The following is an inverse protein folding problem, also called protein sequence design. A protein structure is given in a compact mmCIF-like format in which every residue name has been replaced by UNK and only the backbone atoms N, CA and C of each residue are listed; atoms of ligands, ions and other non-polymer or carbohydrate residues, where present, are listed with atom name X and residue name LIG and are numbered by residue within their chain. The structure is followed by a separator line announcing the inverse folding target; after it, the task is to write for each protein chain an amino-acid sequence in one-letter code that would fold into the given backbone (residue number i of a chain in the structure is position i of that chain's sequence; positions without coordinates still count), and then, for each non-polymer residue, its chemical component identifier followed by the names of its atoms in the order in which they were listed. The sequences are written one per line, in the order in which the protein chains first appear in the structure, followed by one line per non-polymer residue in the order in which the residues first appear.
data_IF_469059129625
#
_entry.id   IF_469059129625
#
_cell.length_a   1.000
_cell.length_b   1.000
_cell.length_c   1.000
_cell.angle_alpha   90.00
_cell.angle_beta   90.00
_cell.angle_gamma   90.00
#
_symmetry.space_group_name_H-M   'P 1'
#
loop_
_entity.id
_entity.type
_entity.pdbx_description
1 polymer ?
#
# COMPACT_ATOMS: atom_id res chain seq x y z
N UNK A 1 -20.14 5.91 -46.27
CA UNK A 1 -20.59 6.34 -45.01
C UNK A 1 -20.67 5.68 -44.12
N UNK A 2 -19.59 4.65 -43.30
CA UNK A 2 -19.42 3.68 -42.47
C UNK A 2 -20.05 4.79 -40.83
N UNK A 3 -20.98 4.13 -40.31
CA UNK A 3 -22.04 4.36 -38.85
C UNK A 3 -20.79 3.60 -38.16
N UNK A 4 -19.95 4.31 -37.11
CA UNK A 4 -18.96 3.89 -35.93
C UNK A 4 -20.32 4.08 -34.75
N UNK A 5 -20.39 3.01 -34.02
CA UNK A 5 -21.68 2.68 -33.11
C UNK A 5 -20.85 3.15 -31.61
N UNK A 6 -19.42 3.61 -31.57
CA UNK A 6 -18.75 3.43 -30.19
C UNK A 6 -19.68 5.20 -29.24
N UNK A 7 -20.16 5.83 -30.04
CA UNK A 7 -20.23 7.25 -29.57
C UNK A 7 -21.63 7.41 -28.45
N UNK A 8 -22.51 6.54 -28.34
CA UNK A 8 -24.10 6.33 -27.96
C UNK A 8 -24.09 6.20 -26.41
N UNK A 9 -23.29 5.33 -25.91
CA UNK A 9 -23.06 4.92 -24.59
C UNK A 9 -22.79 5.37 -23.47
N UNK A 10 -22.27 7.29 -24.06
CA UNK A 10 -22.03 8.00 -22.56
C UNK A 10 -22.51 8.46 -22.06
N UNK A 11 -23.64 9.00 -22.37
CA UNK A 11 -24.97 9.84 -22.11
C UNK A 11 -26.15 9.74 -20.87
N UNK A 12 -26.03 8.51 -20.47
CA UNK A 12 -26.99 8.49 -19.57
C UNK A 12 -26.63 8.27 -18.09
N UNK A 13 -25.39 8.05 -17.63
CA UNK A 13 -24.95 8.15 -16.66
C UNK A 13 -24.04 9.63 -15.91
N UNK A 14 -24.69 10.95 -15.47
CA UNK A 14 -24.50 12.02 -15.20
C UNK A 14 -23.30 12.71 -13.97
N UNK A 15 -22.30 11.17 -13.90
CA UNK A 15 -21.51 11.21 -13.38
C UNK A 15 -20.29 11.31 -13.93
N UNK A 16 -19.21 12.78 -13.98
CA UNK A 16 -17.94 12.88 -14.40
C UNK A 16 -17.11 12.38 -13.54
N UNK A 17 -16.62 10.99 -14.28
CA UNK A 17 -15.03 10.87 -14.13
C UNK A 17 -14.02 11.85 -14.23
N UNK A 18 -14.02 12.38 -12.88
CA UNK A 18 -12.76 13.69 -13.14
C UNK A 18 -11.75 12.90 -12.83
N UNK A 19 -11.29 12.75 -14.40
CA UNK A 19 -10.02 11.99 -14.16
C UNK A 19 -8.78 12.91 -13.96
N UNK A 20 -8.60 13.31 -12.40
CA UNK A 20 -7.33 13.85 -11.91
C UNK A 20 -5.85 13.38 -12.56
N UNK A 21 -5.53 14.54 -13.04
CA UNK A 21 -3.86 14.13 -13.86
C UNK A 21 -2.90 13.42 -12.58
N UNK A 22 -3.20 13.10 -11.55
CA UNK A 22 -2.42 12.61 -10.91
C UNK A 22 -1.24 11.99 -10.92
N UNK A 23 -0.12 12.67 -10.92
CA UNK A 23 1.06 12.25 -11.21
C UNK A 23 1.79 11.57 -10.04
N UNK A 24 2.68 10.40 -10.20
CA UNK A 24 3.49 9.88 -9.58
C UNK A 24 4.77 10.43 -9.16
N UNK A 25 4.96 10.42 -8.05
CA UNK A 25 6.90 11.13 -7.64
C UNK A 25 7.55 10.26 -8.66
N UNK A 26 8.82 11.31 -9.29
CA UNK A 26 9.40 11.22 -10.32
C UNK A 26 10.24 10.34 -10.15
N UNK A 27 10.93 9.16 -11.00
CA UNK A 27 11.53 7.89 -10.55
C UNK A 27 10.58 7.01 -10.27
N UNK A 28 10.09 7.00 -9.51
CA UNK A 28 8.49 6.02 -9.11
C UNK A 28 8.90 4.40 -10.43
N UNK A 29 9.75 3.40 -9.74
CA UNK A 29 9.71 2.20 -10.81
C UNK A 29 7.97 1.40 -10.50
N UNK A 30 7.62 1.58 -11.90
CA UNK A 30 6.48 0.17 -11.38
C UNK A 30 6.51 -0.85 -12.06
N UNK A 31 6.72 -1.58 -11.32
CA UNK A 31 6.54 -3.35 -10.89
C UNK A 31 6.04 -3.89 -12.09
N UNK A 32 5.11 -3.29 -12.74
CA UNK A 32 4.40 -4.04 -14.13
C UNK A 32 4.61 -3.25 -14.71
N UNK A 33 5.61 -2.51 -15.80
CA UNK A 33 5.53 -1.47 -16.26
C UNK A 33 4.30 -0.97 -17.48
N UNK A 34 3.80 -2.15 -17.82
CA UNK A 34 2.84 -1.88 -18.76
C UNK A 34 1.55 -1.56 -17.96
N UNK A 35 1.41 -1.84 -16.34
CA UNK A 35 0.42 -1.12 -16.02
C UNK A 35 0.72 -0.59 -14.69
N UNK A 36 0.60 0.58 -14.78
CA UNK A 36 0.68 1.54 -13.78
C UNK A 36 -0.37 1.59 -12.80
N UNK A 37 -0.23 1.98 -11.42
CA UNK A 37 -1.53 1.63 -10.82
C UNK A 37 -2.05 2.83 -11.08
N UNK A 38 -3.65 2.72 -11.13
CA UNK A 38 -4.55 3.87 -12.08
C UNK A 38 -5.12 4.38 -10.80
N UNK A 39 -5.32 5.88 -10.78
CA UNK A 39 -5.56 6.76 -9.50
C UNK A 39 -6.82 6.84 -9.85
N UNK A 40 -7.34 6.18 -8.90
CA UNK A 40 -9.56 6.12 -8.87
C UNK A 40 -9.56 6.61 -7.78
N UNK A 41 -10.57 7.73 -7.17
CA UNK A 41 -10.86 7.97 -5.99
C UNK A 41 -12.26 7.19 -5.16
N UNK A 42 -11.85 7.03 -4.26
CA UNK A 42 -13.26 6.16 -4.05
C UNK A 42 -13.82 6.64 -2.41
N UNK A 43 -14.43 7.38 -2.67
CA UNK A 43 -15.09 7.94 -0.43
C UNK A 43 -15.76 6.90 0.06
N UNK A 44 -15.29 6.73 1.14
CA UNK A 44 -16.16 6.08 2.18
C UNK A 44 -17.42 7.33 2.58
N UNK A 45 -18.49 6.42 2.72
CA UNK A 45 -19.95 7.60 2.93
C UNK A 45 -19.96 7.50 4.28
N UNK A 46 -19.02 6.50 5.05
CA UNK A 46 -19.51 6.51 6.82
C UNK A 46 -18.38 7.70 7.47
N UNK A 47 -17.44 8.09 6.74
CA UNK A 47 -16.03 8.61 7.34
C UNK A 47 -16.17 10.05 6.61
N UNK A 48 -16.30 9.63 5.41
CA UNK A 48 -16.00 10.76 4.55
C UNK A 48 -15.04 11.08 3.89
N UNK A 49 -13.72 10.04 3.98
CA UNK A 49 -12.33 10.26 3.49
C UNK A 49 -12.54 9.21 2.00
N UNK A 50 -11.64 9.87 1.45
CA UNK A 50 -11.30 9.97 0.48
C UNK A 50 -9.86 8.94 -0.51
N UNK A 51 -10.07 7.94 -0.72
CA UNK A 51 -8.81 6.64 -0.57
C UNK A 51 -8.47 6.36 -2.52
N UNK A 52 -7.76 6.13 -2.70
CA UNK A 52 -7.75 5.22 -4.01
C UNK A 52 -8.34 3.43 -3.81
N UNK A 53 -9.19 4.25 -4.50
CA UNK A 53 -9.44 2.09 -4.79
C UNK A 53 -9.40 0.98 -4.56
N UNK A 54 -7.44 0.94 -5.29
CA UNK A 54 -6.93 -0.19 -4.85
C UNK A 54 -5.24 0.32 -4.28
N UNK A 55 -4.47 -0.77 -3.78
CA UNK A 55 -3.21 -1.09 -3.23
C UNK A 55 -2.33 -0.63 -4.37
N UNK A 56 -1.08 0.60 -4.04
CA UNK A 56 -0.26 0.58 -4.97
C UNK A 56 0.50 -0.59 -6.04
N UNK A 57 0.59 -0.87 -7.01
CA UNK A 57 1.33 -1.74 -7.97
C UNK A 57 0.25 -3.02 -7.90
N UNK A 58 -1.31 -2.70 -7.91
CA UNK A 58 -2.16 -3.54 -8.20
C UNK A 58 -2.65 -3.26 -9.82
N UNK A 59 -3.30 -3.77 -10.18
CA UNK A 59 -3.72 -3.90 -11.53
C UNK A 59 -5.34 -3.17 -11.60
N UNK A 60 -5.97 -3.91 -10.64
CA UNK A 60 -6.93 -4.02 -10.63
C UNK A 60 -8.22 -3.70 -9.23
N UNK A 61 -9.66 -3.12 -8.87
CA UNK A 61 -9.85 -3.57 -7.49
C UNK A 61 -10.13 -4.96 -7.29
N UNK A 62 -10.01 -5.23 -6.24
CA UNK A 62 -10.21 -6.83 -5.81
C UNK A 62 -11.66 -6.89 -6.32
N UNK A 63 -11.77 -8.11 -6.75
CA UNK A 63 -13.15 -8.85 -7.62
C UNK A 63 -13.28 -10.16 -6.00
N UNK A 64 -12.70 -10.38 -5.17
CA UNK A 64 -12.31 -11.52 -4.19
C UNK A 64 -11.29 -10.88 -3.04
N UNK A 65 -11.16 -11.09 -2.02
CA UNK A 65 -10.27 -11.02 -0.87
C UNK A 65 -8.85 -11.80 -1.20
N UNK A 66 -9.06 -13.12 -1.73
CA UNK A 66 -7.89 -13.41 -2.92
C UNK A 66 -7.23 -13.10 -4.15
N UNK A 67 -7.87 -11.99 -4.89
CA UNK A 67 -7.30 -11.72 -6.04
C UNK A 67 -6.45 -10.95 -6.44
N UNK A 68 -5.06 -11.66 -6.96
CA UNK A 68 -3.68 -11.94 -6.71
C UNK A 68 -3.74 -10.55 -7.50
N UNK A 69 -4.37 -10.08 -8.46
CA UNK A 69 -4.14 -9.00 -9.47
C UNK A 69 -4.53 -7.29 -8.83
N UNK A 70 -5.33 -7.62 -7.47
CA UNK A 70 -5.26 -6.58 -6.53
C UNK A 70 -4.29 -6.74 -5.83
N UNK A 71 -3.62 -7.60 -5.49
CA UNK A 71 -2.76 -7.59 -3.95
C UNK A 71 -1.55 -6.14 -4.05
N UNK A 72 -1.19 -6.13 -5.37
CA UNK A 72 0.22 -4.64 -5.53
C UNK A 72 1.34 -5.23 -4.56
N UNK A 73 2.59 -4.21 -4.64
CA UNK A 73 3.40 -4.47 -4.10
C UNK A 73 4.15 -4.32 -2.68
N UNK A 74 4.70 -4.85 -2.05
CA UNK A 74 5.27 -4.77 -0.31
C UNK A 74 6.64 -4.11 -0.79
N UNK A 75 6.39 -2.23 0.39
CA UNK A 75 6.97 -1.83 0.35
C UNK A 75 7.39 -1.59 1.84
N UNK A 76 9.15 -1.62 2.39
CA UNK A 76 10.02 -1.88 3.31
C UNK A 76 9.03 -0.03 4.04
N UNK A 77 8.83 0.34 5.27
CA UNK A 77 8.49 1.23 5.66
C UNK A 77 9.46 2.38 5.14
N UNK A 78 8.73 3.55 4.61
CA UNK A 78 9.66 4.81 5.00
C UNK A 78 10.81 5.18 2.98
N UNK A 79 10.48 3.96 2.65
CA UNK A 79 11.14 3.59 1.41
C UNK A 79 10.21 4.63 0.17
N UNK A 80 10.79 4.96 -0.69
CA UNK A 80 10.23 5.59 -1.85
C UNK A 80 9.66 4.13 -3.03
N UNK A 81 9.15 4.09 -4.14
CA UNK A 81 8.99 3.22 -5.07
C UNK A 81 10.28 3.08 -5.96
N UNK A 82 11.54 2.35 -5.45
CA UNK A 82 12.13 2.77 -6.46
C UNK A 82 12.85 1.02 -6.75
N UNK A 83 12.13 0.55 -6.90
CA UNK A 83 11.95 -1.20 -7.34
C UNK A 83 11.73 -2.31 -6.46
N UNK A 84 12.53 -1.82 -5.16
CA UNK A 84 12.38 -2.75 -4.14
C UNK A 84 11.31 -3.78 -3.73
N UNK A 85 9.63 -2.46 -3.98
CA UNK A 85 8.53 -2.71 -3.40
C UNK A 85 8.36 -3.89 -4.13
N UNK A 86 8.71 -4.38 -5.57
CA UNK A 86 8.55 -5.22 -6.30
C UNK A 86 8.64 -6.74 -6.00
N UNK A 87 7.30 -8.06 -6.16
CA UNK A 87 7.34 -8.66 -4.94
C UNK A 87 8.29 -9.67 -5.53
N UNK A 88 9.42 -9.55 -6.50
CA UNK A 88 10.34 -10.22 -7.32
C UNK A 88 11.54 -9.59 -7.25
N UNK A 89 11.79 -8.81 -6.74
CA UNK A 89 12.55 -8.01 -6.78
C UNK A 89 14.40 -8.27 -5.82
N UNK A 90 15.14 -8.10 -6.29
CA UNK A 90 16.58 -8.66 -5.73
C UNK A 90 16.78 -8.59 -4.03
N UNK A 91 17.22 -9.09 -3.58
CA UNK A 91 17.43 -8.33 -2.00
C UNK A 91 19.71 -8.08 -1.43
N UNK A 92 19.23 -7.66 -0.95
CA UNK A 92 20.72 -7.21 -0.41
C UNK A 92 20.67 -7.23 1.27
N UNK A 93 21.65 -7.73 2.00
CA UNK A 93 22.10 -7.41 3.38
C UNK A 93 22.58 -5.65 3.99
N UNK A 94 22.62 -5.16 3.14
CA UNK A 94 23.75 -4.10 3.16
C UNK A 94 22.83 -3.04 3.48
N UNK A 95 22.44 -2.37 4.69
CA UNK A 95 21.14 -1.32 5.36
C UNK A 95 22.35 -0.15 4.47
N UNK A 96 20.79 0.78 4.48
CA UNK A 96 21.22 2.16 4.15
C UNK A 96 21.76 3.16 4.61
N UNK A 97 22.47 3.87 4.49
CA UNK A 97 22.60 4.96 5.21
C UNK A 97 22.74 6.40 4.89
N UNK A 98 21.49 6.36 3.63
CA UNK A 98 20.57 7.80 2.83
C UNK A 98 19.40 6.92 2.92
N UNK A 99 18.18 8.41 2.66
CA UNK A 99 17.10 8.21 2.39
C UNK A 99 16.29 7.62 1.32
N UNK A 100 17.16 7.49 -0.13
CA UNK A 100 16.36 6.91 -1.09
C UNK A 100 18.40 5.82 -1.61
N UNK A 101 18.16 4.40 -1.08
CA UNK A 101 18.29 3.15 -1.53
C UNK A 101 19.18 4.02 -3.28
N UNK A 102 20.15 3.78 -3.91
CA UNK A 102 20.58 3.99 -5.37
C UNK A 102 20.05 2.30 -6.04
N UNK A 103 19.74 1.42 -5.57
CA UNK A 103 19.29 0.33 -6.12
C UNK A 103 18.11 -0.07 -5.59
N UNK A 104 16.85 -1.00 -6.01
CA UNK A 104 15.84 -1.85 -6.10
C UNK A 104 16.00 -3.26 -5.26
N UNK A 105 16.93 -3.64 -4.78
CA UNK A 105 17.07 -4.57 -3.72
C UNK A 105 16.15 -4.39 -2.74
N UNK A 106 15.70 -5.15 -2.10
CA UNK A 106 14.64 -5.50 -1.02
C UNK A 106 15.95 -5.91 0.29
N UNK A 107 16.09 -4.79 1.50
CA UNK A 107 17.12 -4.80 2.22
C UNK A 107 16.86 -5.63 3.27
N UNK A 108 17.66 -6.47 3.45
CA UNK A 108 17.25 -7.86 4.51
C UNK A 108 18.03 -7.36 6.00
N UNK A 109 17.07 -7.84 6.66
CA UNK A 109 17.45 -7.42 8.20
C UNK A 109 17.36 -8.43 9.06
N UNK A 110 18.73 -9.01 9.29
CA UNK A 110 18.14 -10.38 10.45
C UNK A 110 18.09 -10.14 11.49
N UNK A 111 17.53 -10.68 12.38
CA UNK A 111 16.89 -10.55 13.62
C UNK A 111 17.64 -10.10 15.03
N UNK A 112 19.01 -9.92 14.89
CA UNK A 112 19.89 -9.88 16.03
C UNK A 112 20.27 -8.35 16.51
N UNK A 113 19.88 -7.14 16.10
CA UNK A 113 20.08 -5.64 16.52
C UNK A 113 18.59 -5.16 16.54
N UNK A 114 18.27 -4.47 17.63
CA UNK A 114 17.52 -3.61 18.14
C UNK A 114 16.55 -2.67 17.30
N UNK A 115 17.17 -2.50 15.80
CA UNK A 115 16.88 -1.65 15.03
C UNK A 115 16.30 -2.57 13.75
N UNK A 116 15.29 -2.99 13.59
CA UNK A 116 14.61 -3.59 12.30
C UNK A 116 14.32 -2.85 11.03
N UNK A 117 15.21 -2.01 10.53
CA UNK A 117 15.12 -1.16 9.69
C UNK A 117 16.20 -1.43 8.99
N UNK A 118 15.47 -1.26 7.25
CA UNK A 118 16.73 -0.61 5.89
C UNK A 118 17.29 -0.21 6.02
N UNK A 119 16.87 1.32 7.12
CA UNK A 119 18.21 2.56 6.77
C UNK A 119 18.78 2.25 8.42
N UNK A 120 19.99 2.92 8.59
CA UNK A 120 20.86 3.52 9.67
C UNK A 120 21.93 4.48 9.43
N UNK A 121 21.63 5.15 10.61
CA UNK A 121 20.71 5.53 11.23
C UNK A 121 19.03 6.21 11.00
N UNK A 122 17.95 5.26 11.62
CA UNK A 122 16.05 5.84 11.27
C UNK A 122 16.21 7.05 10.77
N UNK A 123 15.24 7.01 10.34
CA UNK A 123 14.59 8.55 9.79
C UNK A 123 12.86 8.83 9.94
N UNK A 124 12.13 9.19 10.64
CA UNK A 124 11.22 9.67 11.36
C UNK A 124 10.06 10.03 10.26
N UNK A 125 10.78 10.91 9.31
CA UNK A 125 10.21 11.48 8.61
C UNK A 125 9.60 11.29 7.34
N UNK A 126 10.24 10.05 6.89
CA UNK A 126 10.62 9.77 5.35
C UNK A 126 8.62 9.96 4.76
N UNK A 127 7.90 9.54 5.55
CA UNK A 127 6.27 9.10 5.19
C UNK A 127 5.69 9.97 5.53
N UNK A 128 6.20 11.11 5.95
CA UNK A 128 5.07 11.89 7.14
C UNK A 128 4.50 12.96 5.80
N UNK A 129 2.95 13.02 5.37
CA UNK A 129 2.23 13.91 5.08
C UNK A 129 2.39 13.83 3.16
N UNK A 130 2.10 14.58 2.55
CA UNK A 130 1.75 14.26 1.31
C UNK A 130 3.51 15.21 0.73
N UNK A 131 4.17 15.93 1.43
CA UNK A 131 5.64 16.01 1.48
C UNK A 131 6.89 15.44 1.96
N UNK A 132 6.15 14.45 2.52
CA UNK A 132 7.26 13.11 3.10
C UNK A 132 8.23 12.90 1.74
N UNK A 133 9.26 13.03 2.29
CA UNK A 133 10.70 13.06 0.89
C UNK A 133 10.30 11.37 -0.19
N UNK A 134 9.90 10.70 0.98
CA UNK A 134 9.50 9.23 0.01
C UNK A 134 7.81 8.78 -0.04
N UNK A 135 6.95 9.94 0.10
CA UNK A 135 6.27 8.97 -0.31
C UNK A 135 6.15 8.69 -1.64
N UNK A 136 5.47 7.28 -1.83
CA UNK A 136 5.18 6.55 -3.39
C UNK A 136 3.92 6.84 -3.57
N UNK A 137 2.70 7.48 -2.45
CA UNK A 137 1.58 7.85 -3.18
C UNK A 137 1.20 8.89 -4.82
N UNK A 138 0.69 8.82 -5.15
CA UNK A 138 0.51 9.73 -6.32
C UNK A 138 0.26 11.31 -5.82
N UNK A 139 0.50 12.47 -6.27
CA UNK A 139 0.02 14.08 -6.33
C UNK A 139 -1.19 14.18 -5.70
N UNK A 140 -1.54 14.83 -4.44
CA UNK A 140 -2.55 15.01 -3.30
C UNK A 140 -2.54 13.78 -3.30
N UNK A 141 -1.92 12.34 -2.51
CA UNK A 141 -2.23 11.87 -1.85
C UNK A 141 -1.02 11.26 -0.72
N UNK A 142 -1.24 10.77 0.45
CA UNK A 142 -0.61 10.15 1.42
C UNK A 142 -0.42 8.86 1.75
N UNK A 143 0.61 8.17 2.53
CA UNK A 143 0.06 7.16 3.39
C UNK A 143 -0.63 7.72 4.34
N UNK A 144 -1.48 6.58 4.70
CA UNK A 144 -2.77 7.30 5.78
C UNK A 144 -2.34 6.90 7.40
N UNK A 145 -2.60 7.49 8.39
CA UNK A 145 -2.07 7.49 9.59
C UNK A 145 -2.95 6.26 9.99
N UNK A 146 -2.63 6.14 11.34
CA UNK A 146 -3.37 4.55 11.82
C UNK A 146 -4.45 4.61 12.38
N UNK A 147 -4.91 6.05 12.88
CA UNK A 147 -5.79 6.23 13.67
C UNK A 147 -6.95 6.70 12.23
N UNK A 148 -6.47 6.61 10.60
CA UNK A 148 -7.53 6.78 9.68
C UNK A 148 -8.01 5.53 9.46
N UNK A 149 -7.26 3.88 9.76
CA UNK A 149 -7.35 3.21 9.49
C UNK A 149 -7.94 2.75 10.69
N UNK A 150 -7.96 3.30 11.82
CA UNK A 150 -8.75 2.51 12.31
C UNK A 150 -10.43 3.25 12.53
N UNK A 151 -10.79 4.25 12.15
CA UNK A 151 -11.70 5.02 11.93
C UNK A 151 -12.68 4.52 10.46
N UNK A 152 -11.36 3.82 9.53
CA UNK A 152 -12.55 2.93 8.52
C UNK A 152 -12.76 2.02 8.76
N UNK A 153 -11.57 1.27 9.27
CA UNK A 153 -12.41 0.12 9.90
C UNK A 153 -13.42 -0.22 10.95
N UNK A 154 -13.75 1.03 11.68
CA UNK A 154 -14.85 1.27 12.40
C UNK A 154 -16.06 1.51 11.51
N UNK A 155 -16.06 1.71 10.47
CA UNK A 155 -16.98 1.45 9.47
C UNK A 155 -17.37 0.70 8.44
N UNK A 156 -16.75 -0.83 8.81
CA UNK A 156 -16.98 -1.71 8.22
C UNK A 156 -17.99 -2.48 9.20
N UNK A 157 -18.86 -3.72 8.38
CA UNK A 157 -20.21 -4.39 8.81
C UNK A 157 -19.46 -5.63 9.59
N UNK A 158 -18.20 -6.05 9.49
CA UNK A 158 -17.25 -6.78 10.50
C UNK A 158 -15.84 -6.30 10.80
N UNK A 159 -15.53 -6.71 12.04
CA UNK A 159 -13.97 -6.47 12.24
C UNK A 159 -12.69 -7.85 11.97
N UNK A 160 -13.05 -7.92 10.57
CA UNK A 160 -12.34 -8.89 10.06
C UNK A 160 -11.84 -8.83 8.59
N UNK A 161 -11.40 -9.63 7.80
CA UNK A 161 -11.11 -9.58 6.36
C UNK A 161 -12.63 -9.75 5.61
N UNK A 162 -13.38 -10.09 6.00
CA UNK A 162 -14.68 -10.04 5.34
C UNK A 162 -15.81 -8.32 5.37
N UNK A 163 -15.30 -8.30 6.42
CA UNK A 163 -15.70 -6.32 6.91
C UNK A 163 -14.31 -5.72 5.72
N UNK A 164 -13.17 -6.23 5.75
CA UNK A 164 -12.35 -5.35 4.81
C UNK A 164 -12.64 -5.43 3.27
N UNK A 165 -12.97 -6.50 2.74
CA UNK A 165 -13.60 -6.26 1.64
C UNK A 165 -14.70 -5.82 1.02
N UNK A 166 -15.71 -6.27 1.99
CA UNK A 166 -16.73 -5.89 2.29
C UNK A 166 -17.52 -4.15 2.11
N UNK A 167 -15.98 -4.07 2.60
CA UNK A 167 -15.91 -2.08 2.35
C UNK A 167 -15.92 -1.27 1.35
N UNK A 168 -15.95 -0.19 0.81
CA UNK A 168 -15.67 0.47 -0.27
C UNK A 168 -14.66 0.48 -0.74
N UNK A 169 -13.20 0.10 0.58
CA UNK A 169 -11.90 0.17 -0.08
C UNK A 169 -11.70 -1.45 -1.16
N UNK A 170 -12.26 -2.37 -0.50
CA UNK A 170 -12.12 -3.93 -1.25
C UNK A 170 -11.24 -4.33 -1.43
N UNK A 171 -10.48 -4.35 -0.35
CA UNK A 171 -9.17 -5.02 0.27
C UNK A 171 -8.48 -6.11 0.46
N UNK A 172 -7.66 -6.54 -0.25
CA UNK A 172 -7.46 -8.38 -0.29
C UNK A 172 -6.55 -8.83 0.60
N UNK A 173 -6.36 -10.19 0.79
CA UNK A 173 -5.41 -10.46 1.53
C UNK A 173 -3.82 -10.78 1.31
N UNK A 174 -3.27 -9.16 1.18
CA UNK A 174 -1.41 -9.33 -0.29
C UNK A 174 -0.86 -10.25 0.45
N UNK A 175 -0.63 -10.64 1.61
CA UNK A 175 0.64 -11.32 2.57
C UNK A 175 1.32 -9.90 2.87
N UNK A 176 2.93 -10.46 3.08
CA UNK A 176 3.87 -9.63 3.24
C UNK A 176 5.16 -10.18 3.02
N UNK A 177 5.92 -9.43 2.64
CA UNK A 177 7.35 -9.54 2.32
C UNK A 177 8.25 -10.11 3.73
N UNK A 178 8.78 -10.92 4.01
CA UNK A 178 9.88 -11.32 5.39
C UNK A 178 11.26 -10.31 5.27
N UNK A 179 11.22 -10.20 6.08
CA UNK A 179 12.19 -8.89 6.31
C UNK A 179 14.39 -9.71 6.88
N UNK A 180 13.95 -10.70 6.79
CA UNK A 180 14.93 -11.65 7.60
C UNK A 180 15.70 -12.72 6.06
N UNK A 181 14.87 -12.73 5.32
CA UNK A 181 14.97 -13.71 3.96
C UNK A 181 14.65 -13.31 2.40
N UNK A 182 13.96 -12.34 2.80
CA UNK A 182 12.83 -11.35 1.28
C UNK A 182 11.72 -12.15 0.49
N UNK A 183 11.15 -13.74 1.77
CA UNK A 183 10.29 -14.53 0.94
C UNK A 183 8.84 -13.43 1.15
N UNK A 184 8.28 -13.96 0.26
CA UNK A 184 6.81 -13.19 0.07
C UNK A 184 5.98 -14.44 0.47
N UNK A 185 4.94 -13.99 1.71
CA UNK A 185 4.02 -15.08 2.79
C UNK A 185 2.81 -13.98 2.24
N UNK A 186 1.62 -15.56 2.22
CA UNK A 186 0.21 -14.89 2.24
C UNK A 186 -0.46 -14.86 3.31
N UNK A 187 0.59 -16.02 3.95
CA UNK A 187 0.13 -16.63 5.21
C UNK A 187 0.94 -16.49 6.25
N UNK A 188 0.41 -16.15 7.96
CA UNK A 188 0.77 -15.32 8.89
C UNK A 188 0.09 -16.18 9.79
N UNK A 189 0.42 -17.52 10.89
CA UNK A 189 -0.02 -18.26 11.68
C UNK A 189 -0.96 -19.06 11.31
N UNK A 190 -0.89 -19.37 10.04
CA UNK A 190 -1.32 -20.45 9.70
C UNK A 190 -3.13 -20.14 8.79
N UNK A 191 -2.68 -18.42 8.90
CA UNK A 191 -4.30 -18.19 8.06
C UNK A 191 -3.62 -16.77 6.99
N UNK A 192 -4.35 -16.84 6.33
CA UNK A 192 -4.42 -15.48 5.20
C UNK A 192 -4.52 -13.75 5.53
N UNK A 193 -3.41 -13.22 5.78
CA UNK A 193 -3.16 -12.01 5.80
C UNK A 193 -3.37 -10.96 5.00
N UNK A 194 -4.22 -9.81 5.08
CA UNK A 194 -3.73 -8.01 4.73
C UNK A 194 -3.48 -7.70 5.25
N UNK A 195 -2.39 -7.18 5.09
CA UNK A 195 -1.25 -5.92 6.28
C UNK A 195 -0.75 -4.62 5.19
N UNK A 196 -1.41 -3.99 5.60
CA UNK A 196 -0.81 -2.58 5.40
C UNK A 196 -0.20 -1.30 6.29
N UNK A 197 0.92 -0.80 5.86
CA UNK A 197 1.68 0.29 6.15
C UNK A 197 0.97 1.58 6.72
N UNK A 198 0.64 2.22 7.27
CA UNK A 198 0.77 3.60 7.93
C UNK A 198 2.00 4.66 8.37
N UNK A 199 1.79 5.74 8.33
CA UNK A 199 2.65 6.41 8.55
C UNK A 199 2.98 6.94 9.93
N UNK A 200 2.24 6.54 10.57
CA UNK A 200 2.39 6.36 12.23
C UNK A 200 3.71 5.89 12.64
N UNK A 201 4.67 6.25 13.35
CA UNK A 201 5.59 5.68 14.10
C UNK A 201 5.14 5.53 15.69
N UNK A 202 5.88 4.29 16.19
CA UNK A 202 5.94 4.49 17.56
C UNK A 202 7.37 3.62 17.78
N UNK A 203 8.15 4.82 18.52
CA UNK A 203 9.69 4.60 18.77
C UNK A 203 9.99 4.35 17.58
N UNK A 204 11.17 3.19 17.58
CA UNK A 204 11.99 2.67 16.35
C UNK A 204 10.84 2.00 15.53
N UNK A 205 10.27 1.57 15.66
CA UNK A 205 9.04 0.83 14.94
C UNK A 205 7.62 1.66 14.38
N UNK A 206 6.95 0.87 13.00
CA UNK A 206 6.50 1.56 12.36
C UNK A 206 4.89 1.11 12.82
N UNK A 207 3.40 1.70 12.48
CA UNK A 207 2.45 0.86 12.87
C UNK A 207 1.86 -0.10 11.36
N UNK A 208 1.90 -0.62 11.44
CA UNK A 208 0.81 -1.72 10.52
C UNK A 208 -0.39 -1.76 10.85
N UNK A 209 -1.49 -2.02 9.86
CA UNK A 209 -2.62 -2.22 9.67
C UNK A 209 -3.08 -3.78 9.25
N UNK A 210 -3.10 -4.62 10.37
CA UNK A 210 -3.77 -5.94 9.85
C UNK A 210 -5.35 -6.64 9.74
N UNK A 211 -5.85 -7.56 8.76
CA UNK A 211 -6.50 -8.51 8.85
C UNK A 211 -6.45 -9.48 8.68
N UNK A 212 -7.40 -10.34 9.19
CA UNK A 212 -7.83 -11.71 8.67
C UNK A 212 -8.75 -11.93 9.03
N UNK A 213 -9.62 -13.33 8.62
CA UNK A 213 -10.70 -14.20 9.02
C UNK A 213 -11.47 -14.32 10.57
N UNK A 214 -10.45 -13.55 11.54
CA UNK A 214 -10.54 -13.55 13.06
C UNK A 214 -10.78 -12.09 13.47
N UNK A 215 -10.09 -11.18 12.78
CA UNK A 215 -10.24 -10.13 13.63
C UNK A 215 -9.14 -8.71 12.35
N UNK A 216 -9.31 -7.48 12.79
CA UNK A 216 -8.74 -6.91 11.88
C UNK A 216 -8.19 -5.44 13.62
N UNK A 217 -6.93 -5.25 13.17
CA UNK A 217 -5.95 -4.30 14.29
C UNK A 217 -5.32 -3.57 13.61
N UNK A 218 -4.29 -2.81 14.55
CA UNK A 218 -3.10 -1.93 14.38
C UNK A 218 -2.06 -2.55 15.13
N UNK A 219 -0.60 -2.23 15.01
CA UNK A 219 0.49 -2.80 15.68
C UNK A 219 1.76 -2.29 15.35
N UNK A 220 2.43 -2.47 16.17
CA UNK A 220 3.87 -1.91 15.85
C UNK A 220 4.65 -3.16 15.27
N UNK A 221 5.64 -2.53 14.13
CA UNK A 221 6.57 -3.97 13.40
C UNK A 221 7.48 -2.83 12.79
N UNK A 222 9.01 -3.75 13.13
CA UNK A 222 9.92 -3.98 12.10
C UNK A 222 9.75 -3.11 10.70
N UNK A 223 10.53 -1.80 10.34
CA UNK A 223 9.93 -0.78 9.41
C UNK A 223 10.50 -1.49 7.99
N UNK A 224 11.60 -2.65 8.30
CA UNK A 224 12.16 -3.37 7.31
C UNK A 224 11.91 -4.76 6.65
N UNK A 225 10.23 -4.82 7.19
CA UNK A 225 9.37 -6.19 6.99
C UNK A 225 8.26 -5.22 5.52
N UNK A 226 8.53 -6.01 4.23
CA UNK A 226 7.15 -5.12 2.88
C UNK A 226 5.86 -5.53 3.46
N UNK A 227 5.00 -4.44 3.50
CA UNK A 227 3.81 -4.68 3.50
C UNK A 227 2.94 -3.74 2.34
N UNK A 228 1.75 -3.92 1.97
CA UNK A 228 1.19 -3.02 1.13
C UNK A 228 1.07 -1.64 1.59
N UNK A 229 0.53 -1.10 0.23
CA UNK A 229 0.31 0.52 0.70
C UNK A 229 -1.12 0.54 -0.39
N UNK A 230 -2.03 1.51 0.66
CA UNK A 230 -3.17 2.00 0.06
C UNK A 230 -3.12 3.50 0.87
N UNK A 231 -3.46 4.41 -0.46
CA UNK A 231 -3.47 5.33 0.05
C UNK A 231 -4.34 6.34 0.23
N UNK A 232 -4.82 7.53 1.09
CA UNK A 232 -5.28 8.35 1.49
C UNK A 232 -5.26 9.58 0.79
N UNK A 233 -6.38 10.39 0.23
CA UNK A 233 -6.72 11.62 0.13
C UNK A 233 -6.14 12.43 1.03
N UNK A 234 -5.33 13.88 0.55
CA UNK A 234 -4.78 14.94 1.78
C UNK A 234 -6.08 15.75 1.52
#
# INVERSE_FOLDING_TARGET
MLYNPGVLLAQLFGGQLKSSSSTYPTGTVHCKPQSRTAVVEVTNPITGEIWMDRNLGAEQVAISNTDALAFGDLYQWGRRADGHQCRISGTTSTLSNIDQPLHDDFILVPTSNNRDDWRSPQNNALWQGVAGINNPCPSGFRIPTSAEFTTERQSWSSNNSTGAFNSVLKLPLAGYRERTDGVVSLIAEGSPYGMLWTSTINNEEAIFFAYWSGNAFVNPYPRSRGYSVRCIKN
#
